data_IF_098502281804
#
_entry.id   IF_098502281804
#
_cell.length_a   1.000
_cell.length_b   1.000
_cell.length_c   1.000
_cell.angle_alpha   90.00
_cell.angle_beta   90.00
_cell.angle_gamma   90.00
#
_symmetry.space_group_name_H-M   'P 1'
#
loop_
_entity.id
_entity.type
_entity.pdbx_description
1 polymer ?
#
# COMPACT_ATOMS: atom_id res chain seq x y z
N UNK A 1 2.64 -8.35 4.74
CA UNK A 1 1.79 -8.10 5.82
C UNK A 1 0.60 -9.20 5.59
N UNK A 2 -0.72 -9.32 6.14
CA UNK A 2 -1.13 -10.23 6.22
C UNK A 2 -2.18 -10.54 4.78
N UNK A 3 -1.78 -10.00 3.86
CA UNK A 3 -2.62 -10.82 2.42
C UNK A 3 -1.55 -10.92 2.25
N UNK A 4 -0.37 -10.75 2.03
CA UNK A 4 0.83 -11.70 1.40
C UNK A 4 0.90 -13.37 2.35
N UNK A 5 0.82 -13.07 3.64
CA UNK A 5 0.35 -14.06 4.32
C UNK A 5 -0.39 -14.99 3.57
N UNK A 6 -1.75 -14.44 3.80
CA UNK A 6 -2.83 -15.35 3.35
C UNK A 6 -2.74 -15.89 1.69
N UNK A 7 -1.92 -15.02 0.61
CA UNK A 7 -1.99 -15.27 -0.16
C UNK A 7 -1.34 -17.01 -0.60
N UNK A 8 -0.15 -17.17 0.27
CA UNK A 8 0.64 -18.23 0.36
C UNK A 8 -0.55 -19.79 0.61
N UNK A 9 -1.60 -19.34 1.79
CA UNK A 9 -1.98 -20.51 2.56
C UNK A 9 -2.92 -20.82 2.04
N UNK A 10 -4.09 -19.64 0.51
CA UNK A 10 -4.85 -19.79 -0.16
C UNK A 10 -4.84 -20.41 -1.78
N UNK A 11 -3.19 -20.19 -1.62
CA UNK A 11 -2.83 -20.74 -2.98
C UNK A 11 -2.97 -22.48 -3.85
N UNK A 12 -2.71 -23.02 -2.39
CA UNK A 12 -2.66 -24.45 -2.82
C UNK A 12 -4.25 -25.03 -3.15
N UNK A 13 -4.91 -24.13 -2.92
CA UNK A 13 -7.15 -23.93 -3.04
C UNK A 13 -7.05 -23.44 -4.48
N UNK A 14 -5.84 -22.51 -5.20
CA UNK A 14 -6.81 -22.32 -6.59
C UNK A 14 -7.39 -21.09 -6.44
N UNK A 15 -6.61 -20.32 -5.04
CA UNK A 15 -7.92 -18.89 -4.84
C UNK A 15 -6.40 -17.78 -4.72
N UNK A 16 -7.10 -16.71 -5.59
CA UNK A 16 -5.82 -15.77 -5.96
C UNK A 16 -6.44 -14.47 -5.14
N UNK A 17 -5.25 -13.61 -4.72
CA UNK A 17 -5.22 -13.03 -3.66
C UNK A 17 -5.03 -11.53 -4.21
N UNK A 18 -5.61 -10.39 -4.55
CA UNK A 18 -5.30 -9.18 -5.15
C UNK A 18 -5.03 -8.23 -4.28
N UNK A 19 -4.12 -6.93 -4.36
CA UNK A 19 -4.48 -6.02 -3.09
C UNK A 19 -4.49 -4.75 -3.91
N UNK A 20 -5.33 -4.13 -3.87
CA UNK A 20 -5.70 -3.13 -4.63
C UNK A 20 -5.58 -1.81 -3.49
N UNK A 21 -4.70 -1.08 -4.65
CA UNK A 21 -3.50 0.11 -3.84
C UNK A 21 -3.79 1.31 -4.51
N UNK A 22 -5.05 1.81 -4.20
CA UNK A 22 -5.74 2.83 -4.99
C UNK A 22 -5.04 4.76 -4.53
N UNK A 23 -4.65 5.38 -4.99
CA UNK A 23 -4.50 6.84 -5.11
C UNK A 23 -5.53 7.30 -4.93
N UNK A 24 -5.48 8.94 -5.20
CA UNK A 24 -6.44 9.53 -5.24
C UNK A 24 -7.90 9.48 -6.66
N UNK A 25 -8.67 9.23 -5.77
CA UNK A 25 -10.09 9.07 -6.88
C UNK A 25 -10.86 10.03 -6.51
N UNK A 26 -11.68 10.58 -7.64
CA UNK A 26 -13.06 11.37 -7.11
C UNK A 26 -13.94 10.52 -6.78
N UNK A 27 -14.38 10.79 -5.54
CA UNK A 27 -15.47 9.49 -4.88
C UNK A 27 -15.60 10.91 -3.57
N UNK A 28 -17.14 10.40 -2.92
CA UNK A 28 -17.42 11.52 -1.83
C UNK A 28 -16.53 10.90 -0.57
N UNK A 29 -15.59 10.18 -0.41
CA UNK A 29 -14.21 10.22 0.36
C UNK A 29 -13.76 11.37 1.17
N UNK A 30 -13.37 12.58 0.37
CA UNK A 30 -13.06 13.60 0.91
C UNK A 30 -13.81 14.96 1.27
N UNK A 31 -15.14 14.03 0.62
CA UNK A 31 -16.62 15.25 0.91
C UNK A 31 -17.66 14.87 1.90
N UNK A 32 -18.99 14.43 1.67
CA UNK A 32 -20.19 14.31 2.70
C UNK A 32 -19.86 12.98 3.19
N UNK A 33 -18.91 12.11 2.80
CA UNK A 33 -18.46 10.53 3.41
C UNK A 33 -16.70 11.24 4.78
N UNK A 34 -16.84 12.29 5.03
CA UNK A 34 -15.09 12.58 5.58
C UNK A 34 -16.16 12.61 7.11
N UNK A 35 -15.53 11.44 7.85
CA UNK A 35 -15.99 11.44 9.14
C UNK A 35 -14.44 11.90 9.63
N UNK A 36 -14.21 13.12 10.29
CA UNK A 36 -12.99 13.82 11.60
C UNK A 36 -13.44 13.96 13.07
N UNK A 37 -12.85 12.73 13.67
CA UNK A 37 -12.55 12.42 15.29
C UNK A 37 -12.35 13.90 15.47
N UNK A 38 -13.49 14.16 17.01
CA UNK A 38 -12.95 15.35 17.67
C UNK A 38 -11.39 15.25 18.20
N UNK A 39 -10.91 16.39 18.12
CA UNK A 39 -9.42 16.47 18.48
C UNK A 39 -9.15 16.78 19.99
N UNK A 40 -8.39 15.70 20.02
CA UNK A 40 -7.86 14.80 21.35
C UNK A 40 -6.91 15.18 22.35
N UNK A 41 -5.61 16.05 20.95
CA UNK A 41 -3.94 16.35 21.47
C UNK A 41 -3.85 17.61 21.32
N UNK A 42 -3.71 18.75 21.53
CA UNK A 42 -3.11 19.94 21.26
C UNK A 42 -1.69 20.06 20.62
N UNK A 43 -1.35 19.26 21.06
CA UNK A 43 0.37 19.08 20.52
C UNK A 43 0.15 18.74 19.08
N UNK A 44 -0.60 18.35 18.68
CA UNK A 44 -1.20 17.94 17.14
C UNK A 44 -1.58 18.96 16.26
N UNK A 45 -2.01 19.87 16.99
CA UNK A 45 -3.62 20.37 16.17
C UNK A 45 -2.66 21.04 15.01
N UNK A 46 -1.86 21.44 14.65
CA UNK A 46 -1.31 22.39 13.44
C UNK A 46 -1.18 21.48 12.11
N UNK A 47 -0.20 19.92 12.81
CA UNK A 47 -0.61 19.02 11.45
C UNK A 47 -1.57 18.59 10.87
N UNK A 48 -2.44 18.34 12.34
CA UNK A 48 -3.66 17.62 11.73
C UNK A 48 -5.26 18.74 10.98
N UNK A 49 -5.03 20.06 11.22
CA UNK A 49 -5.65 21.26 10.90
C UNK A 49 -5.07 21.63 9.31
N UNK A 50 -3.95 21.16 9.14
CA UNK A 50 -3.27 21.33 7.69
C UNK A 50 -4.18 20.23 7.33
N UNK A 51 -3.35 19.28 7.68
CA UNK A 51 -4.11 17.87 6.38
C UNK A 51 -5.31 17.22 6.22
N UNK A 52 -6.42 18.07 7.28
CA UNK A 52 -8.14 18.21 7.22
C UNK A 52 -7.82 19.45 6.20
N UNK A 53 -7.37 20.55 5.69
CA UNK A 53 -7.41 21.40 5.39
C UNK A 53 -7.10 21.13 4.08
N UNK A 54 -5.88 20.33 3.60
CA UNK A 54 -5.69 19.85 2.07
C UNK A 54 -6.69 18.50 1.71
N UNK A 55 -7.37 18.09 2.68
CA UNK A 55 -8.71 16.76 1.97
C UNK A 55 -9.61 17.86 1.78
N UNK A 56 -9.93 18.70 2.64
CA UNK A 56 -10.98 19.32 1.95
C UNK A 56 -10.94 19.96 0.16
N UNK A 57 -9.66 20.54 0.43
CA UNK A 57 -9.11 21.83 -0.77
C UNK A 57 -8.95 20.59 -2.04
N UNK A 58 -8.65 18.99 -1.79
CA UNK A 58 -8.32 18.31 -2.76
C UNK A 58 -9.97 17.33 -3.61
N UNK A 59 -11.00 18.18 -2.62
CA UNK A 59 -12.56 17.32 -2.92
C UNK A 59 -12.77 17.48 -4.30
N UNK A 60 -13.42 17.03 -5.20
CA UNK A 60 -13.55 16.89 -6.62
C UNK A 60 -12.30 16.97 -7.27
N UNK A 61 -11.12 17.41 -6.95
CA UNK A 61 -9.96 17.63 -7.89
C UNK A 61 -9.11 16.32 -7.83
N UNK A 62 -9.62 15.18 -7.60
CA UNK A 62 -8.67 14.14 -7.13
C UNK A 62 -8.35 13.46 -9.08
N UNK A 63 -7.18 13.09 -9.34
CA UNK A 63 -6.97 12.56 -10.66
C UNK A 63 -7.94 11.42 -11.26
N UNK A 64 -8.30 10.37 -10.12
CA UNK A 64 -8.78 9.30 -10.30
C UNK A 64 -9.89 9.19 -11.00
N UNK A 65 -10.31 8.39 -11.64
CA UNK A 65 -11.40 7.86 -12.37
C UNK A 65 -12.23 6.79 -11.92
N UNK A 66 -13.03 6.80 -10.69
CA UNK A 66 -13.43 5.51 -10.54
C UNK A 66 -14.26 4.11 -11.36
N UNK A 67 -14.66 5.03 -12.72
CA UNK A 67 -15.69 3.59 -13.31
C UNK A 67 -13.92 3.10 -14.14
N UNK A 68 -13.06 4.23 -14.09
CA UNK A 68 -12.25 3.53 -14.78
C UNK A 68 -11.40 2.74 -13.99
N UNK A 69 -11.10 2.40 -12.47
CA UNK A 69 -10.97 2.14 -11.54
C UNK A 69 -11.63 0.33 -11.51
N UNK A 70 -13.18 0.70 -11.61
CA UNK A 70 -13.86 -0.43 -11.68
C UNK A 70 -13.52 -1.06 -12.99
N UNK A 71 -13.19 -0.77 -14.20
CA UNK A 71 -12.66 -1.61 -15.35
C UNK A 71 -11.24 -2.17 -14.86
N UNK A 72 -10.53 -1.53 -14.60
CA UNK A 72 -8.98 -2.05 -14.35
C UNK A 72 -9.14 -3.42 -13.06
N UNK A 73 -10.49 -3.06 -12.38
CA UNK A 73 -10.62 -4.52 -11.11
C UNK A 73 -11.23 -5.48 -11.64
N UNK A 74 -12.06 -5.19 -13.05
CA UNK A 74 -12.48 -6.41 -13.65
C UNK A 74 -11.34 -7.27 -14.37
N UNK A 75 -11.23 -6.22 -15.41
CA UNK A 75 -9.79 -6.85 -15.88
C UNK A 75 -8.76 -7.69 -15.16
N UNK A 76 -8.55 -7.54 -13.88
CA UNK A 76 -7.76 -7.81 -12.95
C UNK A 76 -8.21 -9.16 -12.67
N UNK A 77 -9.71 -9.14 -12.29
CA UNK A 77 -10.24 -10.52 -11.78
C UNK A 77 -10.24 -11.30 -12.53
N UNK A 78 -10.29 -10.90 -14.29
CA UNK A 78 -10.53 -12.10 -15.29
C UNK A 78 -9.53 -12.04 -16.02
N UNK A 79 -8.25 -11.91 -15.42
CA UNK A 79 -7.12 -12.91 -15.80
C UNK A 79 -6.64 -13.72 -15.38
N UNK A 80 -5.98 -14.73 -16.17
CA UNK A 80 -5.40 -15.86 -15.90
C UNK A 80 -4.54 -15.81 -14.85
N UNK A 81 -3.61 -14.73 -14.66
CA UNK A 81 -2.42 -14.39 -13.53
C UNK A 81 -2.76 -13.14 -13.23
N UNK A 82 -3.60 -13.35 -12.40
CA UNK A 82 -4.14 -11.65 -11.50
C UNK A 82 -2.63 -11.00 -10.81
N UNK A 83 -2.35 -9.82 -10.68
CA UNK A 83 -1.02 -9.60 -10.19
C UNK A 83 -1.61 -9.78 -8.40
N UNK A 84 -0.39 -10.22 -7.49
CA UNK A 84 -0.64 -9.54 -6.23
C UNK A 84 -0.94 -8.42 -5.86
N UNK A 85 -0.52 -7.46 -6.18
CA UNK A 85 -0.40 -5.78 -6.03
C UNK A 85 -1.41 -5.32 -7.10
N UNK A 86 -1.61 -4.33 -7.19
CA UNK A 86 -2.75 -3.46 -8.50
C UNK A 86 -2.54 -1.96 -7.73
N UNK A 87 -1.70 -1.06 -8.22
CA UNK A 87 -1.85 0.38 -8.07
C UNK A 87 -2.46 0.70 -8.88
N UNK A 88 -3.62 1.53 -8.70
CA UNK A 88 -4.50 2.33 -8.94
C UNK A 88 -4.31 3.95 -9.14
N UNK A 89 -3.76 4.51 -10.70
CA UNK A 89 -3.43 5.56 -10.47
C UNK A 89 -1.96 5.81 -10.46
N UNK A 90 -1.57 7.65 -10.95
CA UNK A 90 -0.15 7.32 -11.06
C UNK A 90 0.60 8.09 -9.65
N UNK A 91 -0.17 8.52 -9.26
CA UNK A 91 0.12 8.74 -7.44
C UNK A 91 0.15 7.51 -6.90
N UNK A 92 -0.22 6.61 -7.20
CA UNK A 92 0.05 5.74 -6.39
C UNK A 92 1.29 5.09 -6.41
N UNK A 93 1.66 4.53 -8.14
CA UNK A 93 2.57 4.03 -8.67
C UNK A 93 4.16 4.76 -8.31
N UNK A 94 4.05 6.10 -8.40
CA UNK A 94 5.12 6.97 -7.79
C UNK A 94 5.43 6.68 -5.98
N UNK A 95 4.37 6.59 -5.21
CA UNK A 95 4.90 6.27 -4.03
C UNK A 95 5.20 5.14 -3.51
N UNK A 96 4.39 3.82 -4.44
CA UNK A 96 4.67 2.74 -4.35
C UNK A 96 6.96 2.61 -5.03
N UNK A 97 7.02 3.38 -6.14
CA UNK A 97 8.09 3.49 -6.60
C UNK A 97 9.18 4.19 -5.44
N UNK A 98 9.07 5.34 -5.21
CA UNK A 98 9.51 5.71 -3.79
C UNK A 98 10.26 5.18 -2.74
N UNK A 99 8.68 4.37 -2.44
CA UNK A 99 9.35 3.66 -1.17
C UNK A 99 9.90 2.53 -1.37
N UNK A 100 10.08 1.52 -2.59
CA UNK A 100 10.64 0.84 -3.58
C UNK A 100 12.21 1.08 -2.83
N UNK A 101 12.82 2.30 -3.35
CA UNK A 101 13.88 2.89 -3.65
C UNK A 101 14.33 2.75 -1.78
N UNK A 102 13.18 3.49 -0.91
CA UNK A 102 13.45 3.66 0.38
C UNK A 102 14.42 2.34 1.08
N UNK A 103 13.16 1.12 0.73
CA UNK A 103 13.76 -0.10 0.94
C UNK A 103 14.98 -0.69 0.59
N UNK A 104 15.28 -0.33 -0.86
CA UNK A 104 16.39 -0.65 -1.55
C UNK A 104 17.49 -0.08 -0.92
N UNK A 105 17.71 0.98 -0.79
CA UNK A 105 18.56 1.72 -0.34
C UNK A 105 18.77 1.59 1.44
N UNK A 106 18.09 1.16 2.15
CA UNK A 106 18.31 0.58 3.76
C UNK A 106 18.94 -0.38 3.31
N UNK A 107 18.61 -1.31 2.49
CA UNK A 107 19.17 -2.88 2.13
C UNK A 107 20.51 -2.82 1.72
N UNK A 108 20.70 -2.09 0.65
CA UNK A 108 22.27 -2.04 0.66
C UNK A 108 23.01 -1.33 1.45
N UNK A 109 22.74 -0.22 2.08
CA UNK A 109 23.75 0.22 3.39
C UNK A 109 23.80 -0.29 4.16
N UNK A 110 22.88 -1.29 4.63
CA UNK A 110 22.71 -1.80 6.24
C UNK A 110 23.39 -3.44 5.48
N UNK A 111 23.94 -4.12 4.42
CA UNK A 111 24.00 -5.16 4.13
C UNK A 111 24.84 -5.80 4.73
N UNK A 112 25.87 -5.38 5.03
CA UNK A 112 27.30 -6.06 5.87
C UNK A 112 26.79 -6.43 7.57
N UNK A 113 25.96 -5.90 8.08
CA UNK A 113 25.48 -5.61 9.14
C UNK A 113 24.42 -6.95 9.31
N UNK A 114 23.52 -6.68 8.34
CA UNK A 114 22.38 -7.93 7.39
C UNK A 114 23.24 -9.43 7.77
N UNK A 115 24.38 -9.20 7.24
CA UNK A 115 24.49 -10.76 6.77
C UNK A 115 25.25 -11.21 7.94
N UNK A 116 25.54 -10.50 8.63
CA UNK A 116 26.57 -10.83 9.63
C UNK A 116 25.84 -11.48 11.20
N UNK A 117 24.85 -11.56 11.04
CA UNK A 117 23.95 -12.05 12.07
C UNK A 117 23.51 -13.77 11.29
N UNK A 118 23.93 -14.41 10.35
CA UNK A 118 23.82 -15.75 10.48
C UNK A 118 25.21 -16.86 10.97
N UNK A 119 24.68 -17.44 10.93
CA UNK A 119 25.72 -18.58 11.21
C UNK A 119 27.06 -18.70 10.50
N UNK A 120 28.82 -18.69 11.18
CA UNK A 120 29.54 -18.80 9.80
C UNK A 120 29.39 -20.35 9.35
N UNK A 121 28.71 -21.32 9.50
CA UNK A 121 28.27 -22.56 8.72
C UNK A 121 26.96 -22.89 9.10
N UNK A 122 26.27 -23.88 8.36
CA UNK A 122 24.93 -24.44 8.51
C UNK A 122 25.04 -24.62 9.74
N UNK A 123 23.78 -24.32 10.50
CA UNK A 123 23.50 -25.48 11.79
C UNK A 123 23.13 -26.52 11.46
N UNK A 124 24.21 -27.77 11.48
CA UNK A 124 23.79 -29.50 11.45
C UNK A 124 22.95 -29.68 12.57
N UNK A 125 21.34 -29.58 11.88
CA UNK A 125 20.94 -30.47 13.21
C UNK A 125 21.26 -31.27 13.79
N UNK A 126 22.23 -31.94 14.87
CA UNK A 126 22.04 -32.72 15.57
C UNK A 126 20.66 -33.43 16.02
N UNK A 127 19.99 -33.99 15.57
CA UNK A 127 18.55 -35.31 15.98
C UNK A 127 19.56 -36.04 17.46
#
# INVERSE_FOLDING_TARGET
>A
GTSEALTKEVEPFGIKVTLIEPGAFCTDFNGRSLAVAKRSIDAYATMSDAALQWFKAMDGKQPGDPAKAAQALIQAVESPHPPMRLALGTDAMSLIQEKLEWVKTDLDTWQSVTVSTDYPEPVTSTK
#
